data_IF_866688261879
#
_entry.id   IF_866688261879
#
_cell.length_a   1.000
_cell.length_b   1.000
_cell.length_c   1.000
_cell.angle_alpha   90.00
_cell.angle_beta   90.00
_cell.angle_gamma   90.00
#
_symmetry.space_group_name_H-M   'P 1'
#
loop_
_entity.id
_entity.type
_entity.pdbx_description
1 polymer ?
#
# COMPACT_ATOMS: atom_id res chain seq x y z
N UNK A 1 -23.56 -4.66 -15.15
CA UNK A 1 -23.68 -4.48 -14.67
C UNK A 1 -22.84 -4.14 -14.45
N UNK A 2 -22.92 -3.90 -14.39
CA UNK A 2 -21.95 -3.43 -13.80
C UNK A 2 -21.70 -3.70 -13.11
N UNK A 3 -21.39 -3.75 -13.04
CA UNK A 3 -20.99 -3.97 -12.41
C UNK A 3 -20.36 -3.23 -12.01
N UNK A 4 -20.88 -3.15 -11.83
CA UNK A 4 -19.70 -3.15 -11.76
C UNK A 4 -19.00 -2.41 -11.09
N UNK A 5 -19.21 -2.45 -10.43
CA UNK A 5 -19.72 -2.16 -9.89
C UNK A 5 -18.96 -2.01 -9.17
N UNK A 6 -19.50 -2.09 -9.16
CA UNK A 6 -19.47 -2.44 -8.67
C UNK A 6 -19.31 -2.09 -7.84
N UNK A 7 -18.30 -3.29 -7.96
CA UNK A 7 -18.45 -3.12 -6.52
C UNK A 7 -17.60 -1.92 -6.07
N UNK A 8 -18.86 -1.33 -6.43
CA UNK A 8 -18.23 0.06 -6.12
C UNK A 8 -17.70 0.07 -4.92
N UNK A 9 -16.45 1.11 -4.53
CA UNK A 9 -15.95 0.99 -3.52
C UNK A 9 -15.13 0.02 -2.96
N UNK A 10 -15.02 -1.19 -3.34
CA UNK A 10 -14.44 -1.95 -3.82
C UNK A 10 -13.38 -2.10 -4.64
N UNK A 11 -11.89 -1.95 -4.10
CA UNK A 11 -10.51 -1.84 -4.29
C UNK A 11 -9.91 -3.37 -4.30
N UNK A 12 -9.80 -4.12 -5.64
CA UNK A 12 -9.45 -5.84 -5.53
C UNK A 12 -8.40 -5.01 -5.17
N UNK A 13 -7.90 -6.27 -4.38
CA UNK A 13 -6.91 -6.47 -3.28
C UNK A 13 -5.51 -6.60 -4.29
N UNK A 14 -4.51 -5.84 -4.03
CA UNK A 14 -3.02 -6.36 -5.01
C UNK A 14 -2.36 -6.89 -3.94
N UNK A 15 -1.61 -8.15 -4.66
CA UNK A 15 -1.10 -9.17 -4.01
C UNK A 15 0.58 -8.57 -3.74
N UNK A 16 1.27 -8.72 -2.68
CA UNK A 16 2.34 -8.79 -2.64
C UNK A 16 3.26 -9.40 -3.78
N UNK A 17 2.92 -10.47 -4.12
CA UNK A 17 3.62 -10.59 -5.50
C UNK A 17 3.40 -10.40 -6.39
N UNK A 18 2.56 -9.25 -6.83
CA UNK A 18 2.64 -8.86 -8.01
C UNK A 18 3.66 -7.87 -8.43
N UNK A 19 4.12 -7.65 -9.93
CA UNK A 19 5.09 -6.79 -10.33
C UNK A 19 4.35 -5.39 -10.45
N UNK A 20 4.02 -5.29 -11.25
CA UNK A 20 3.76 -3.61 -12.29
C UNK A 20 2.12 -3.16 -12.00
N UNK A 21 2.26 -2.61 -10.66
CA UNK A 21 0.82 -1.68 -10.77
C UNK A 21 0.53 -0.50 -11.16
N UNK A 22 -0.65 0.08 -11.33
CA UNK A 22 -0.93 1.67 -11.61
C UNK A 22 -2.06 1.43 -10.93
N UNK A 23 -2.34 2.46 -9.75
CA UNK A 23 -3.40 2.76 -9.00
C UNK A 23 -3.95 4.00 -9.18
N UNK A 24 -4.97 4.57 -9.30
CA UNK A 24 -5.41 5.87 -9.45
C UNK A 24 -6.43 6.14 -8.13
N UNK A 25 -6.13 7.25 -7.71
CA UNK A 25 -6.64 7.82 -6.12
C UNK A 25 -8.50 8.29 -6.86
N UNK A 26 -9.07 7.84 -5.86
CA UNK A 26 -10.81 7.65 -6.01
C UNK A 26 -10.90 8.95 -6.73
N UNK A 27 -10.98 9.63 -6.68
CA UNK A 27 -11.00 11.35 -7.07
C UNK A 27 -10.12 11.27 -8.35
N UNK A 28 -9.34 10.52 -9.15
CA UNK A 28 -8.69 10.56 -10.30
C UNK A 28 -8.07 11.32 -10.48
N UNK A 29 -7.29 11.89 -9.37
CA UNK A 29 -6.37 13.19 -9.24
C UNK A 29 -5.02 12.40 -9.63
N UNK A 30 -4.80 11.60 -8.65
CA UNK A 30 -3.34 11.49 -8.86
C UNK A 30 -3.55 9.47 -9.18
N UNK A 31 -2.08 9.10 -9.98
CA UNK A 31 -1.60 8.11 -10.22
C UNK A 31 -0.30 7.26 -9.09
N UNK A 32 -0.84 6.29 -8.46
CA UNK A 32 0.14 5.48 -7.73
C UNK A 32 0.89 4.26 -8.81
N UNK A 33 2.06 4.22 -9.07
CA UNK A 33 2.32 3.12 -9.62
C UNK A 33 3.91 2.71 -8.87
N UNK A 34 3.81 0.98 -9.16
CA UNK A 34 5.17 0.44 -8.90
C UNK A 34 5.58 0.08 -10.25
N UNK A 35 7.05 0.03 -10.06
CA UNK A 35 7.71 0.28 -11.05
C UNK A 35 9.26 -0.72 -11.24
N UNK A 36 9.56 -1.25 -12.07
CA UNK A 36 11.02 -2.10 -11.89
C UNK A 36 10.99 -2.96 -10.42
N UNK A 37 9.95 -3.82 -10.74
CA UNK A 37 9.98 -4.80 -9.80
C UNK A 37 10.46 -6.37 -9.73
N UNK A 38 10.94 -6.66 -9.04
CA UNK A 38 11.55 -7.90 -8.94
C UNK A 38 11.61 -8.61 -8.02
N UNK A 39 11.57 -9.74 -7.30
CA UNK A 39 11.81 -10.48 -6.46
C UNK A 39 12.70 -10.62 -5.26
N UNK A 40 11.97 -10.27 -4.00
CA UNK A 40 13.16 -9.87 -3.15
C UNK A 40 14.57 -10.99 -2.95
N UNK A 41 13.65 -11.95 -3.21
CA UNK A 41 14.47 -13.50 -3.01
C UNK A 41 13.98 -14.70 -3.73
N UNK A 42 14.13 -15.44 -4.37
CA UNK A 42 13.63 -16.18 -5.25
C UNK A 42 12.13 -17.12 -4.69
N UNK A 43 11.00 -16.48 -5.42
CA UNK A 43 9.85 -16.93 -4.84
C UNK A 43 9.05 -16.23 -3.85
N UNK A 44 9.80 -15.06 -3.21
CA UNK A 44 9.59 -14.30 -2.22
C UNK A 44 8.28 -13.23 -2.94
N UNK A 45 8.26 -12.53 -2.34
CA UNK A 45 7.31 -11.28 -2.78
C UNK A 45 8.19 -10.26 -3.44
N UNK A 46 7.48 -9.24 -4.28
CA UNK A 46 8.34 -8.10 -5.23
C UNK A 46 8.74 -6.82 -4.37
N UNK A 47 9.43 -6.37 -4.80
CA UNK A 47 9.58 -4.96 -4.42
C UNK A 47 9.76 -3.82 -5.26
N UNK A 48 9.82 -3.46 -5.37
CA UNK A 48 9.92 -1.95 -6.74
C UNK A 48 9.60 -0.63 -6.59
N UNK A 49 9.93 0.46 -7.39
CA UNK A 49 9.93 1.77 -6.58
C UNK A 49 8.78 2.22 -6.96
N UNK A 50 7.97 2.89 -6.31
CA UNK A 50 6.55 3.44 -5.95
C UNK A 50 6.94 4.74 -6.78
N UNK A 51 6.26 5.63 -7.86
CA UNK A 51 6.25 6.67 -8.72
C UNK A 51 5.22 7.11 -8.36
N UNK A 52 4.86 8.37 -7.58
CA UNK A 52 3.09 9.25 -7.48
C UNK A 52 3.51 10.35 -9.41
N UNK A 53 2.46 10.85 -9.51
CA UNK A 53 1.87 11.71 -10.16
C UNK A 53 2.73 13.15 -10.21
N UNK A 54 2.50 13.03 -8.80
CA UNK A 54 2.83 14.77 -8.46
C UNK A 54 4.13 14.90 -8.05
N UNK A 55 5.08 13.75 -8.46
CA UNK A 55 6.61 13.53 -8.21
C UNK A 55 7.13 12.72 -7.35
N UNK A 56 6.22 12.58 -6.40
CA UNK A 56 6.63 11.83 -5.14
C UNK A 56 7.57 10.48 -5.74
N UNK A 57 8.43 10.02 -4.85
CA UNK A 57 9.10 8.58 -5.44
C UNK A 57 9.57 8.12 -4.04
N UNK A 58 9.71 6.69 -4.14
CA UNK A 58 10.06 5.97 -2.93
C UNK A 58 10.41 3.92 -3.67
N UNK A 59 11.59 3.75 -2.89
CA UNK A 59 12.53 3.02 -2.82
C UNK A 59 11.38 1.81 -2.30
N UNK A 60 12.08 0.21 -2.81
CA UNK A 60 11.53 -0.92 -2.22
C UNK A 60 9.96 -1.00 -1.41
N UNK A 61 9.14 -0.69 -2.52
CA UNK A 61 8.30 -0.94 -1.82
C UNK A 61 7.58 -2.24 -2.24
N UNK A 62 6.37 -3.16 -1.59
CA UNK A 62 5.43 -3.79 -1.91
C UNK A 62 4.45 -3.19 -2.68
N UNK A 63 3.92 -4.14 -3.44
CA UNK A 63 3.00 -3.56 -4.71
C UNK A 63 1.77 -3.61 -4.19
N UNK A 64 1.24 -3.99 -3.03
CA UNK A 64 0.08 -4.01 -2.20
C UNK A 64 -0.17 -2.87 -1.49
N UNK A 65 -0.46 -1.72 -2.43
CA UNK A 65 -0.60 -0.70 -2.37
C UNK A 65 -2.28 -0.45 -1.93
N UNK A 66 -2.75 0.56 -1.24
CA UNK A 66 -3.90 1.28 -1.42
C UNK A 66 -4.53 3.08 -0.90
N UNK A 67 -5.00 3.23 -1.98
CA UNK A 67 -5.70 4.34 -1.67
C UNK A 67 -6.94 4.72 -0.35
N UNK A 68 -6.67 5.74 0.33
CA UNK A 68 -7.48 5.84 1.16
C UNK A 68 -9.04 6.38 0.19
N UNK A 69 -10.61 6.31 0.82
CA UNK A 69 -11.57 6.02 0.06
C UNK A 69 -11.94 7.92 -0.04
N UNK A 70 -11.04 8.81 0.84
CA UNK A 70 -11.30 10.34 0.71
C UNK A 70 -9.67 10.58 -0.05
N UNK A 71 -9.03 9.46 -1.20
CA UNK A 71 -7.92 10.14 -2.19
C UNK A 71 -6.93 10.78 -1.32
N UNK A 72 -6.62 11.37 0.46
CA UNK A 72 -6.29 12.01 0.95
C UNK A 72 -4.90 11.35 1.14
N UNK A 73 -4.88 9.69 0.91
CA UNK A 73 -3.64 9.05 1.80
C UNK A 73 -3.39 7.97 0.57
N UNK A 74 -1.91 7.31 0.66
CA UNK A 74 -1.96 6.20 -0.17
C UNK A 74 -1.16 5.30 0.95
N UNK A 75 -1.56 4.10 1.30
CA UNK A 75 -0.98 3.31 1.99
C UNK A 75 -0.29 2.12 1.61
N UNK A 76 1.37 2.03 2.16
CA UNK A 76 2.26 1.69 1.53
C UNK A 76 3.03 0.74 2.10
N UNK A 77 3.36 -0.73 2.33
CA UNK A 77 4.05 -1.56 2.84
C UNK A 77 5.76 -1.14 2.24
N UNK A 78 6.48 -0.79 2.91
CA UNK A 78 7.82 -0.75 2.70
C UNK A 78 8.71 -1.80 2.84
N UNK A 79 9.42 -2.45 2.58
CA UNK A 79 10.34 -3.35 2.84
C UNK A 79 12.06 -2.28 4.05
N UNK A 80 12.24 -3.04 5.02
CA UNK A 80 13.63 -2.54 5.45
C UNK A 80 14.85 -3.20 5.22
N UNK A 81 15.75 -2.89 5.69
CA UNK A 81 17.00 -3.45 5.71
C UNK A 81 17.03 -4.71 6.02
N UNK A 82 16.43 -5.18 7.25
CA UNK A 82 16.29 -6.70 7.75
C UNK A 82 15.24 -7.36 7.59
N UNK A 83 14.56 -6.83 5.89
CA UNK A 83 13.70 -7.75 4.97
C UNK A 83 12.36 -7.99 5.93
N UNK A 84 11.90 -7.27 6.55
CA UNK A 84 10.65 -7.23 7.06
C UNK A 84 10.10 -5.88 6.35
N UNK A 85 8.84 -5.19 6.97
CA UNK A 85 7.99 -4.08 6.60
C UNK A 85 8.17 -3.35 7.40
N UNK A 86 7.43 -1.81 7.27
CA UNK A 86 6.56 -0.95 8.03
C UNK A 86 5.85 -0.36 6.85
N UNK A 87 4.82 -0.26 7.42
CA UNK A 87 3.12 0.57 6.56
C UNK A 87 3.20 1.68 6.64
N UNK A 88 3.82 2.35 5.11
CA UNK A 88 4.00 3.82 5.01
C UNK A 88 2.67 4.84 4.84
N UNK A 89 2.57 5.58 5.17
CA UNK A 89 1.63 6.28 4.92
C UNK A 89 1.66 7.51 4.39
N UNK A 90 1.41 8.27 3.44
CA UNK A 90 2.10 9.12 2.15
C UNK A 90 0.55 10.11 2.34
N UNK A 91 0.69 11.06 2.88
CA UNK A 91 -0.19 12.17 2.77
C UNK A 91 -0.30 13.01 1.33
N UNK A 92 -0.60 12.38 0.15
CA UNK A 92 -0.47 13.11 -1.16
C UNK A 92 -0.41 14.43 -1.22
N UNK A 93 -1.40 14.79 -0.81
CA UNK A 93 -1.85 16.62 -1.03
C UNK A 93 -0.93 17.58 -0.08
N UNK A 94 -0.14 17.11 0.43
CA UNK A 94 0.36 17.89 1.92
C UNK A 94 2.11 17.25 1.62
N UNK A 95 2.49 16.23 0.64
CA UNK A 95 3.39 16.20 0.33
C UNK A 95 4.08 15.65 2.42
N UNK A 96 3.91 14.70 2.85
CA UNK A 96 4.41 14.26 4.28
C UNK A 96 4.22 12.76 3.79
N UNK A 97 4.37 12.18 4.94
CA UNK A 97 5.36 10.65 4.92
C UNK A 97 5.27 10.10 6.57
N UNK A 98 4.20 9.26 6.49
CA UNK A 98 4.38 8.96 8.66
C UNK A 98 4.33 7.49 8.26
N UNK A 99 4.79 7.04 9.35
CA UNK A 99 4.97 5.67 9.64
C UNK A 99 4.04 5.00 10.38
N UNK A 100 3.51 3.73 10.48
CA UNK A 100 2.22 3.14 11.65
C UNK A 100 3.22 2.75 12.28
N UNK A 101 2.94 2.41 13.87
CA UNK A 101 4.24 1.62 14.72
C UNK A 101 4.19 0.40 14.59
N UNK A 102 5.56 -0.44 14.51
CA UNK A 102 5.61 -1.60 14.78
C UNK A 102 5.91 -1.79 13.04
N UNK A 103 6.33 -3.72 13.40
CA UNK A 103 6.93 -4.19 11.73
C UNK A 103 6.52 -5.20 11.71
N UNK A 104 6.11 -5.60 10.44
CA UNK A 104 5.27 -6.55 9.53
C UNK A 104 6.11 -7.43 8.58
N UNK A 105 6.06 -8.74 8.45
CA UNK A 105 6.79 -9.50 7.81
C UNK A 105 6.34 -9.30 6.17
N UNK A 106 4.99 -9.47 5.90
CA UNK A 106 4.71 -8.92 4.50
C UNK A 106 3.49 -9.05 4.28
N UNK A 107 2.93 -7.60 4.30
CA UNK A 107 1.77 -6.87 4.56
C UNK A 107 0.62 -6.66 2.88
N UNK A 108 -0.18 -7.52 3.18
CA UNK A 108 -1.10 -7.51 1.94
C UNK A 108 -2.27 -6.48 2.50
N UNK A 109 -2.53 -5.29 1.83
CA UNK A 109 -3.62 -4.58 1.95
C UNK A 109 -4.73 -4.73 1.76
N UNK A 110 -6.06 -4.66 2.19
CA UNK A 110 -7.15 -4.73 1.71
C UNK A 110 -7.98 -3.33 1.94
N UNK A 111 -7.82 -2.49 2.82
CA UNK A 111 -8.62 -1.61 2.45
C UNK A 111 -8.39 -0.35 3.06
N UNK A 112 -8.70 0.80 2.73
CA UNK A 112 -8.29 1.93 3.82
C UNK A 112 -9.89 2.91 3.39
N UNK A 113 -10.56 2.68 4.57
CA UNK A 113 -11.71 3.49 4.67
C UNK A 113 -11.96 3.76 5.93
N UNK A 114 -13.14 5.30 6.09
CA UNK A 114 -12.99 5.80 7.14
C UNK A 114 -11.92 6.29 7.91
N UNK A 115 -10.68 6.46 6.85
CA UNK A 115 -9.11 6.60 8.44
C UNK A 115 -8.57 4.69 8.87
N UNK A 116 -8.90 3.89 8.18
CA UNK A 116 -8.48 2.62 9.41
C UNK A 116 -8.02 2.22 7.81
N UNK A 117 -6.76 1.43 8.37
CA UNK A 117 -6.14 0.55 6.96
C UNK A 117 -6.34 -1.32 7.81
N UNK A 118 -6.75 -1.69 6.88
CA UNK A 118 -7.51 -2.92 7.32
C UNK A 118 -6.28 -4.17 6.09
N UNK A 119 -6.08 -5.21 6.42
CA UNK A 119 -5.10 -6.23 5.80
C UNK A 119 -4.93 -7.26 6.46
N UNK A 120 -3.36 -8.28 5.94
CA UNK A 120 -3.05 -9.44 6.42
C UNK A 120 -1.96 -9.48 6.98
N UNK A 121 -1.10 -9.40 7.75
CA UNK A 121 0.53 -9.98 7.84
C UNK A 121 0.85 -11.30 8.10
N UNK A 122 1.74 -11.83 7.00
CA UNK A 122 2.07 -12.94 6.21
C UNK A 122 0.65 -13.64 5.89
N UNK A 123 0.38 -13.50 4.66
CA UNK A 123 -0.97 -14.18 4.03
C UNK A 123 -0.88 -15.45 3.60
N UNK A 124 0.29 -15.95 3.53
CA UNK A 124 0.74 -17.58 3.37
C UNK A 124 1.08 -18.47 4.73
N UNK A 125 1.96 -18.12 5.44
CA UNK A 125 2.10 -18.79 6.46
C UNK A 125 1.54 -18.57 7.68
N UNK A 126 1.56 -17.54 8.70
CA UNK A 126 0.85 -17.20 9.77
C UNK A 126 -0.04 -16.16 9.02
N UNK A 127 -0.95 -16.10 8.59
CA UNK A 127 -2.01 -15.01 8.62
C UNK A 127 -2.59 -14.30 9.84
N UNK A 128 -2.01 -13.01 10.38
CA UNK A 128 -2.79 -12.18 11.02
C UNK A 128 -3.30 -10.38 10.69
N UNK A 129 -4.10 -10.40 11.26
CA UNK A 129 -5.12 -9.56 11.11
C UNK A 129 -4.53 -8.20 11.01
N UNK A 130 -4.49 -7.19 10.26
CA UNK A 130 -4.13 -5.73 10.50
C UNK A 130 -5.23 -4.65 10.57
N UNK A 131 -5.84 -3.87 11.44
CA UNK A 131 -6.47 -2.98 11.88
C UNK A 131 -6.10 -1.61 12.48
N UNK A 132 -5.35 -0.30 11.23
CA UNK A 132 -4.74 0.58 11.85
C UNK A 132 -5.13 1.81 11.62
N UNK A 133 -5.29 2.79 12.42
CA UNK A 133 -5.94 4.06 12.53
C UNK A 133 -4.86 4.97 12.07
N UNK A 134 -5.40 6.03 10.91
CA UNK A 134 -4.59 6.96 10.54
C UNK A 134 -4.34 7.50 11.38
N UNK A 135 -4.91 8.10 12.24
CA UNK A 135 -4.90 8.73 13.72
C UNK A 135 -3.41 8.44 14.48
N UNK A 136 -3.35 7.20 14.04
CA UNK A 136 -1.95 6.88 15.22
C UNK A 136 -0.61 6.48 14.63
N UNK A 137 -0.92 7.18 12.86
CA UNK A 137 0.36 7.72 12.32
C UNK A 137 1.95 8.46 13.04
N UNK A 138 2.82 7.75 12.70
CA UNK A 138 3.82 9.23 13.27
C UNK A 138 4.63 9.53 11.72
N UNK A 139 4.38 11.27 11.97
CA UNK A 139 4.08 11.42 10.83
C UNK A 139 5.88 12.21 10.65
N UNK A 140 6.68 12.22 9.93
CA UNK A 140 7.74 12.63 10.07
C UNK A 140 8.08 13.91 9.74
#
# INVERSE_FOLDING_TARGET
MNNSDASSGMVDTISPWDYSVYLTSPDGELTAAIIDASEVAMGAPTWGTLTISNGMTFQKCNPSIVWSDDSQFLAVPQWTRERDQRLMIIAVKENKVGYATGIFSVLELHSFVGGKIKGIDSPIHKPSEIDIDVGDIEWA
#
